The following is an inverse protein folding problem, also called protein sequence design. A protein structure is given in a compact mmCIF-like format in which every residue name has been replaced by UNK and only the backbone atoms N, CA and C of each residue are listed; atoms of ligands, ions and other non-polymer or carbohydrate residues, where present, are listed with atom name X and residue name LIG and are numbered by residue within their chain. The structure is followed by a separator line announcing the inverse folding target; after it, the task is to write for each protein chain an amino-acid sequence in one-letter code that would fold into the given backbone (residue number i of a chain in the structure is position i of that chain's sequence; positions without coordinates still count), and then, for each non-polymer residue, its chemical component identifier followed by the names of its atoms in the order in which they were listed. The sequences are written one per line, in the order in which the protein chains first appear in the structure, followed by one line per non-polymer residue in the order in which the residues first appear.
data_IF_209674598008
#
_entry.id   IF_209674598008
#
_cell.length_a   1.000
_cell.length_b   1.000
_cell.length_c   1.000
_cell.angle_alpha   90.00
_cell.angle_beta   90.00
_cell.angle_gamma   90.00
#
_symmetry.space_group_name_H-M   'P 1'
#
loop_
_entity.id
_entity.type
_entity.pdbx_description
1 polymer ?
#
# COMPACT_ATOMS: atom_id res chain seq x y z
N UNK A 1 5.41 -3.52 25.06
CA UNK A 1 6.58 -4.60 25.46
C UNK A 1 7.80 -3.75 24.59
N UNK A 2 7.35 -2.30 24.00
CA UNK A 2 8.46 -1.31 23.44
C UNK A 2 9.57 -2.16 21.63
N UNK A 3 9.12 -3.14 21.48
CA UNK A 3 9.29 -3.37 20.12
C UNK A 3 8.37 -2.78 18.75
N UNK A 4 9.12 -2.87 17.84
CA UNK A 4 8.87 -1.75 16.93
C UNK A 4 7.48 -2.82 16.12
N UNK A 5 6.50 -2.18 15.62
CA UNK A 5 5.22 -3.00 15.41
C UNK A 5 5.19 -2.14 14.17
N UNK A 6 4.64 -2.06 13.11
CA UNK A 6 3.87 -2.57 11.68
C UNK A 6 2.88 -3.18 11.53
N UNK A 7 1.66 -1.98 11.37
CA UNK A 7 0.34 -2.71 10.44
C UNK A 7 0.27 -2.03 9.13
N UNK A 8 -0.14 -3.28 7.94
CA UNK A 8 -1.27 -2.59 6.79
C UNK A 8 -2.15 -3.49 6.96
N UNK A 9 -3.29 -2.48 6.36
CA UNK A 9 -4.92 -2.78 6.41
C UNK A 9 -5.57 -2.02 5.54
N UNK A 10 -6.66 -2.40 4.84
CA UNK A 10 -7.36 -1.55 3.66
C UNK A 10 -8.60 -0.74 4.51
N UNK A 11 -9.26 -2.06 5.78
CA UNK A 11 -10.51 -2.05 5.75
C UNK A 11 -10.26 -1.18 7.55
N UNK A 12 -10.14 -2.32 8.29
CA UNK A 12 -9.79 -1.77 9.81
C UNK A 12 -10.31 -3.09 10.93
N UNK A 13 -10.15 -4.41 10.78
CA UNK A 13 -10.44 -5.61 10.53
C UNK A 13 -9.59 -7.01 10.90
N UNK A 14 -7.98 -5.70 10.23
CA UNK A 14 -6.80 -6.31 10.27
C UNK A 14 -5.88 -5.91 11.56
N UNK A 15 -4.65 -6.76 11.72
CA UNK A 15 -4.42 -6.47 13.41
C UNK A 15 -3.67 -5.02 13.06
N UNK A 16 -3.98 -4.58 14.44
CA UNK A 16 -3.67 -3.22 14.56
C UNK A 16 -4.23 -1.99 13.92
N UNK A 17 -4.63 -2.09 13.54
CA UNK A 17 -5.74 -1.28 12.89
C UNK A 17 -6.61 -0.24 14.12
N UNK A 18 -7.08 -1.01 15.06
CA UNK A 18 -7.12 -0.25 15.80
C UNK A 18 -6.60 1.17 16.60
N UNK A 19 -5.00 1.59 16.06
CA UNK A 19 -4.45 2.60 16.19
C UNK A 19 -5.02 3.77 15.63
N UNK A 20 -6.17 3.89 14.47
CA UNK A 20 -7.15 4.54 14.26
C UNK A 20 -8.60 4.38 14.48
N UNK A 21 -9.19 3.65 15.46
CA UNK A 21 -10.18 3.35 16.07
C UNK A 21 -11.45 4.36 15.70
N UNK A 22 -10.93 5.92 16.38
CA UNK A 22 -12.31 6.75 15.84
C UNK A 22 -12.82 6.23 14.89
N UNK A 23 -11.62 7.01 13.76
CA UNK A 23 -11.94 7.61 12.42
C UNK A 23 -12.71 5.79 11.71
N UNK A 24 -12.37 4.59 12.32
CA UNK A 24 -12.42 3.25 11.36
C UNK A 24 -14.39 3.44 11.85
N UNK A 25 -14.38 3.74 12.95
CA UNK A 25 -15.88 3.85 13.70
C UNK A 25 -16.59 4.45 13.03
N UNK A 26 -15.83 5.91 12.77
CA UNK A 26 -16.79 6.76 11.97
C UNK A 26 -17.39 6.66 10.38
N UNK A 27 -16.04 5.89 9.54
CA UNK A 27 -15.94 5.86 8.43
C UNK A 27 -16.95 4.32 7.84
N UNK A 28 -16.38 3.29 8.42
CA UNK A 28 -16.09 2.18 7.90
C UNK A 28 -18.02 1.54 8.73
N UNK A 29 -18.59 0.89 7.94
CA UNK A 29 -19.87 0.39 7.90
C UNK A 29 -19.73 -0.85 9.05
N UNK A 30 -20.58 -0.64 9.42
CA UNK A 30 -20.63 -2.09 10.94
C UNK A 30 -19.24 -2.25 11.95
N UNK A 31 -18.42 -0.79 12.26
CA UNK A 31 -17.39 -1.12 12.63
C UNK A 31 -17.53 -0.76 13.49
N UNK A 32 -18.48 0.40 14.26
CA UNK A 32 -19.03 0.82 15.13
C UNK A 32 -19.98 -0.49 16.21
N UNK A 33 -20.11 -0.10 17.88
CA UNK A 33 -20.71 -1.13 18.72
C UNK A 33 -22.63 -1.13 17.91
N UNK A 34 -22.43 -2.50 17.98
CA UNK A 34 -23.81 -2.89 17.95
C UNK A 34 -23.45 -3.02 15.81
N UNK A 35 -22.58 -2.96 15.23
CA UNK A 35 -22.44 -3.11 13.39
C UNK A 35 -22.55 -4.38 13.71
N UNK A 36 -21.96 -5.32 14.10
CA UNK A 36 -22.34 -6.85 13.97
C UNK A 36 -23.77 -7.50 13.59
N UNK A 37 -24.25 -7.71 12.78
CA UNK A 37 -25.57 -8.20 12.14
C UNK A 37 -26.02 -9.81 13.29
N UNK A 38 -24.45 -10.46 13.21
CA UNK A 38 -25.15 -11.62 14.36
C UNK A 38 -25.66 -11.20 15.81
N UNK A 39 -25.42 -10.03 15.87
CA UNK A 39 -26.37 -9.72 17.84
C UNK A 39 -25.19 -9.80 18.84
N UNK A 40 -23.44 -9.98 18.13
CA UNK A 40 -22.51 -9.88 19.26
C UNK A 40 -22.74 -8.65 20.08
N UNK A 41 -23.34 -7.12 19.30
CA UNK A 41 -22.93 -6.21 20.51
C UNK A 41 -21.55 -5.42 19.72
N UNK A 42 -20.68 -6.10 19.32
CA UNK A 42 -19.38 -5.38 18.58
C UNK A 42 -19.56 -5.08 17.41
N UNK A 43 -18.69 -4.44 16.26
CA UNK A 43 -18.32 -3.99 14.67
C UNK A 43 -17.46 -5.05 14.80
N UNK A 44 -17.10 -4.90 13.31
CA UNK A 44 -16.04 -5.50 12.44
C UNK A 44 -14.16 -5.00 12.95
N UNK A 45 -14.11 -3.81 13.60
CA UNK A 45 -12.94 -3.14 14.15
C UNK A 45 -12.32 -4.40 15.18
N UNK A 46 -10.90 -4.16 14.64
CA UNK A 46 -9.81 -5.03 15.45
C UNK A 46 -9.22 -4.74 16.57
N UNK A 47 -9.52 -5.42 17.69
CA UNK A 47 -9.05 -5.33 19.13
C UNK A 47 -7.95 -4.71 19.32
N UNK A 48 -6.66 -4.79 18.06
CA UNK A 48 -5.26 -4.66 18.58
C UNK A 48 -5.04 -3.40 17.45
N UNK A 49 -4.21 -3.09 18.30
CA UNK A 49 -3.34 -1.59 17.73
C UNK A 49 -2.03 -2.05 17.45
N UNK A 50 -1.64 -1.10 16.54
CA UNK A 50 -0.07 -1.26 16.08
C UNK A 50 0.48 0.68 16.25
N UNK A 51 1.75 0.45 16.57
CA UNK A 51 2.48 1.88 16.93
C UNK A 51 2.67 2.29 15.71
N UNK A 52 3.00 1.76 14.54
CA UNK A 52 2.72 2.31 13.18
C UNK A 52 1.46 2.03 12.52
N UNK A 53 1.22 2.68 11.42
CA UNK A 53 0.28 1.79 9.89
C UNK A 53 0.24 1.99 9.15
N UNK A 54 0.09 1.72 8.22
CA UNK A 54 -0.04 2.04 6.67
C UNK A 54 -1.62 1.61 6.11
N UNK A 55 -2.46 2.18 5.45
CA UNK A 55 -3.62 2.01 5.26
C UNK A 55 -3.97 2.47 3.36
N UNK A 56 -4.21 0.85 2.78
CA UNK A 56 -4.19 1.29 1.14
C UNK A 56 -5.50 0.84 0.93
N UNK A 57 -5.64 0.87 -0.38
CA UNK A 57 -7.37 0.26 -0.95
C UNK A 57 -7.15 -1.25 -1.17
N UNK A 58 -5.55 -1.89 -0.82
CA UNK A 58 -5.38 -3.04 -0.91
C UNK A 58 -4.19 -3.31 -0.27
N UNK A 59 -4.37 -4.11 0.66
CA UNK A 59 -2.82 -4.56 2.25
C UNK A 59 -1.44 -4.85 1.16
N UNK A 60 -1.83 -5.51 0.28
CA UNK A 60 -0.40 -5.77 -1.01
C UNK A 60 -0.23 -4.63 -1.37
N UNK A 61 -0.86 -3.38 -1.62
CA UNK A 61 -0.30 -2.19 -2.49
C UNK A 61 0.24 -1.62 -1.58
N UNK A 62 -0.04 -1.76 0.10
CA UNK A 62 0.97 -0.64 1.04
C UNK A 62 2.31 -1.44 0.94
N UNK A 63 1.79 -2.77 1.29
CA UNK A 63 3.01 -3.23 1.36
C UNK A 63 3.93 -3.32 0.22
N UNK A 64 3.57 -3.46 -1.27
CA UNK A 64 4.64 -2.98 -2.26
C UNK A 64 5.20 -1.24 -2.45
N UNK A 65 4.38 -0.68 -1.64
CA UNK A 65 4.63 0.57 -1.22
C UNK A 65 5.91 0.75 -0.38
N UNK A 66 5.12 0.39 1.21
CA UNK A 66 6.52 -0.34 1.91
C UNK A 66 7.94 -0.23 1.11
N UNK A 67 7.91 -1.50 0.89
CA UNK A 67 9.20 -1.81 -0.07
C UNK A 67 9.78 -0.67 -1.18
N UNK A 68 9.14 -0.60 -1.66
CA UNK A 68 9.75 0.53 -2.63
C UNK A 68 10.28 2.01 -1.74
N UNK A 69 9.59 1.98 -1.06
CA UNK A 69 10.01 2.86 -0.50
C UNK A 69 11.31 2.56 0.52
N UNK A 70 11.51 1.85 1.26
CA UNK A 70 12.60 0.85 1.63
C UNK A 70 13.85 0.88 0.64
N UNK A 71 13.71 0.40 -0.38
CA UNK A 71 14.25 0.33 -1.47
C UNK A 71 15.08 1.64 -1.89
N UNK A 72 14.24 2.54 -2.15
CA UNK A 72 14.61 4.34 -2.65
C UNK A 72 15.47 4.68 -1.26
N UNK A 73 14.74 4.50 -0.09
CA UNK A 73 15.75 5.09 1.34
C UNK A 73 17.13 4.35 1.22
N UNK A 74 17.70 3.15 0.98
CA UNK A 74 18.97 2.34 0.83
C UNK A 74 19.77 2.78 -0.66
N UNK A 75 18.75 3.73 -1.16
CA UNK A 75 19.68 3.68 -2.39
C UNK A 75 19.83 2.75 -3.78
N UNK A 76 18.75 1.29 -3.15
CA UNK A 76 18.66 0.22 -3.66
C UNK A 76 17.68 -0.08 -4.41
N UNK A 77 17.20 0.03 -5.61
CA UNK A 77 16.08 -0.01 -6.15
C UNK A 77 15.91 -1.46 -6.97
N UNK A 78 17.22 -2.38 -6.89
CA UNK A 78 17.20 -3.92 -7.25
C UNK A 78 16.44 -4.26 -6.25
N UNK A 79 16.12 -3.93 -4.76
CA UNK A 79 15.64 -4.40 -3.93
C UNK A 79 14.23 -4.71 -4.00
N UNK A 80 13.14 -4.08 -4.83
CA UNK A 80 12.09 -3.80 -4.94
C UNK A 80 11.74 -5.00 -6.27
N UNK A 81 10.83 -5.46 -5.84
CA UNK A 81 9.84 -6.65 -7.23
C UNK A 81 10.14 -6.03 -8.06
N UNK A 82 9.77 -7.40 -9.17
CA UNK A 82 9.62 -6.91 -10.88
C UNK A 82 8.16 -7.27 -10.70
N UNK A 83 7.54 -6.99 -11.98
CA UNK A 83 6.07 -7.18 -12.39
C UNK A 83 6.10 -8.47 -12.41
N UNK A 84 7.08 -9.24 -12.66
CA UNK A 84 7.22 -10.63 -12.97
C UNK A 84 7.04 -11.73 -11.84
N UNK A 85 8.30 -10.63 -10.60
CA UNK A 85 7.68 -11.24 -9.23
C UNK A 85 6.09 -11.47 -8.63
N UNK A 86 5.76 -10.38 -9.12
CA UNK A 86 4.16 -10.33 -8.65
C UNK A 86 3.09 -10.96 -9.77
N UNK A 87 3.49 -11.25 -10.89
CA UNK A 87 2.92 -11.76 -11.65
C UNK A 87 2.85 -13.68 -10.80
N UNK A 88 3.97 -13.91 -10.84
CA UNK A 88 4.32 -15.22 -10.42
C UNK A 88 3.84 -15.62 -9.19
N UNK A 89 3.81 -14.86 -8.40
CA UNK A 89 3.33 -14.72 -6.86
C UNK A 89 1.75 -14.88 -7.21
N UNK A 90 0.97 -13.89 -7.68
CA UNK A 90 -0.15 -13.97 -7.58
C UNK A 90 -0.54 -15.45 -8.68
N UNK A 91 -0.13 -16.08 -9.72
CA UNK A 91 -0.32 -17.28 -9.86
C UNK A 91 -0.01 -18.66 -9.00
N UNK A 92 0.93 -18.43 -8.29
CA UNK A 92 1.40 -19.07 -7.05
C UNK A 92 -0.21 -19.05 -6.24
N UNK A 93 -0.58 -18.07 -6.10
CA UNK A 93 -1.12 -18.16 -4.36
C UNK A 93 -2.41 -18.78 -4.77
N UNK A 94 -2.96 -18.44 -6.59
CA UNK A 94 -4.69 -19.06 -6.93
C UNK A 94 -4.15 -20.57 -7.24
N UNK A 95 -2.79 -21.23 -7.99
CA UNK A 95 -2.90 -22.13 -7.90
C UNK A 95 -2.44 -23.15 -6.70
N UNK A 96 -2.32 -22.26 -5.52
CA UNK A 96 -2.40 -22.93 -4.64
C UNK A 96 -3.76 -23.01 -3.83
N UNK A 97 -4.96 -22.71 -3.96
CA UNK A 97 -6.24 -22.46 -3.76
C UNK A 97 -6.21 -21.29 -3.10
N UNK A 98 -5.58 -20.46 -2.91
CA UNK A 98 -5.77 -19.37 -2.19
C UNK A 98 -7.29 -18.37 -2.49
N UNK A 99 -8.07 -18.13 -2.33
CA UNK A 99 -9.23 -17.44 -2.35
C UNK A 99 -9.08 -16.00 -2.84
N UNK A 100 -9.72 -15.38 -4.08
CA UNK A 100 -9.77 -13.94 -3.96
C UNK A 100 -11.50 -13.28 -3.43
N UNK A 101 -11.60 -12.14 -3.24
CA UNK A 101 -13.18 -12.04 -2.86
C UNK A 101 -13.93 -12.50 -3.86
N UNK A 102 -14.30 -12.71 -5.08
CA UNK A 102 -15.14 -13.47 -5.68
C UNK A 102 -15.35 -14.99 -4.98
N UNK A 103 -14.42 -15.37 -4.05
CA UNK A 103 -14.66 -16.88 -3.48
C UNK A 103 -13.97 -17.68 -4.16
N UNK A 104 -13.29 -17.56 -5.20
CA UNK A 104 -12.53 -18.28 -6.47
C UNK A 104 -10.88 -18.01 -6.10
N UNK A 105 -10.59 -19.13 -6.27
CA UNK A 105 -8.54 -19.19 -6.69
C UNK A 105 -8.25 -18.64 -8.01
N UNK A 106 -7.82 -17.63 -8.24
CA UNK A 106 -7.65 -17.03 -9.22
C UNK A 106 -6.74 -15.70 -8.95
N UNK A 107 -6.00 -15.49 -10.25
CA UNK A 107 -4.71 -14.63 -9.87
C UNK A 107 -5.43 -12.54 -9.58
N UNK A 108 -6.17 -12.84 -8.51
CA UNK A 108 -6.52 -11.23 -8.10
C UNK A 108 -6.42 -10.93 -7.00
N UNK A 109 -6.14 -10.23 -6.41
CA UNK A 109 -6.38 -9.64 -4.87
C UNK A 109 -7.10 -8.28 -4.68
N UNK A 110 -8.22 -8.39 -3.61
CA UNK A 110 -9.04 -7.63 -3.54
C UNK A 110 -10.62 -7.56 -4.60
N UNK A 111 -10.44 -8.89 -5.85
CA UNK A 111 -11.49 -8.60 -6.74
C UNK A 111 -10.40 -7.98 -7.90
N UNK A 112 -9.47 -7.10 -7.93
CA UNK A 112 -8.67 -6.66 -8.71
C UNK A 112 -7.76 -7.76 -9.54
N UNK A 113 -7.60 -7.61 -10.94
CA UNK A 113 -6.84 -8.42 -11.75
C UNK A 113 -5.43 -7.70 -11.86
N UNK A 114 -4.22 -8.99 -12.56
CA UNK A 114 -3.09 -8.57 -12.66
C UNK A 114 -2.91 -7.02 -14.46
N UNK A 115 -4.28 -7.12 -14.60
CA UNK A 115 -4.46 -5.58 -15.28
C UNK A 115 -3.59 -4.59 -14.59
N UNK A 116 -4.19 -4.44 -13.21
CA UNK A 116 -4.17 -3.54 -12.36
C UNK A 116 -2.78 -3.52 -11.43
N UNK A 117 -2.75 -4.49 -11.17
CA UNK A 117 -1.76 -4.86 -10.00
C UNK A 117 -0.14 -5.05 -10.49
N UNK A 118 0.12 -5.57 -11.92
CA UNK A 118 1.54 -5.30 -12.28
C UNK A 118 2.12 -4.03 -13.08
N UNK A 119 1.15 -3.06 -13.62
CA UNK A 119 1.17 -1.81 -14.02
C UNK A 119 1.48 -1.01 -12.62
N UNK A 120 0.85 -1.03 -12.02
CA UNK A 120 1.17 -0.25 -10.50
C UNK A 120 2.59 -1.29 -9.38
N UNK A 121 2.79 -2.11 -9.47
CA UNK A 121 4.50 -2.24 -9.44
C UNK A 121 5.58 -1.92 -10.26
N UNK A 122 5.00 -1.76 -11.85
CA UNK A 122 5.97 -1.36 -12.64
C UNK A 122 6.08 0.04 -12.28
N UNK A 123 4.74 1.07 -12.03
CA UNK A 123 5.15 2.50 -11.77
C UNK A 123 6.27 2.44 -10.42
N UNK A 124 5.86 1.93 -9.40
CA UNK A 124 6.09 1.94 -8.04
C UNK A 124 7.62 1.71 -8.36
N UNK A 125 8.08 0.81 -9.23
CA UNK A 125 9.55 0.98 -9.89
C UNK A 125 10.17 1.81 -10.32
N UNK A 126 9.56 2.13 -11.21
CA UNK A 126 10.03 3.11 -12.27
C UNK A 126 9.91 4.74 -11.61
N UNK A 127 9.27 4.77 -10.04
CA UNK A 127 9.04 6.08 -9.57
C UNK A 127 10.57 6.22 -8.33
N UNK A 128 10.88 4.76 -8.26
CA UNK A 128 12.50 4.74 -7.12
C UNK A 128 13.63 4.63 -7.99
N UNK A 129 13.94 4.19 -9.44
CA UNK A 129 14.94 4.43 -10.32
C UNK A 129 15.17 5.75 -10.56
N UNK A 130 14.17 6.46 -11.41
CA UNK A 130 14.16 7.48 -12.12
C UNK A 130 15.12 8.62 -11.36
N UNK A 131 14.85 8.84 -9.89
CA UNK A 131 15.46 10.31 -8.90
C UNK A 131 17.14 9.88 -9.66
N UNK A 132 17.36 8.74 -8.95
CA UNK A 132 19.03 9.14 -9.02
C UNK A 132 19.90 9.33 -10.26
N UNK A 133 18.85 9.57 -11.44
CA UNK A 133 19.27 9.47 -12.91
C UNK A 133 19.59 11.00 -13.20
N UNK A 134 18.88 11.74 -12.16
CA UNK A 134 18.51 12.91 -12.95
C UNK A 134 18.92 14.01 -11.75
N UNK A 135 19.52 13.76 -10.81
CA UNK A 135 19.96 14.65 -9.25
C UNK A 135 20.56 15.51 -9.83
N UNK A 136 21.81 14.74 -10.49
CA UNK A 136 22.78 16.19 -11.67
C UNK A 136 22.30 16.75 -12.24
N UNK A 137 21.09 16.72 -13.43
CA UNK A 137 20.75 17.32 -14.25
C UNK A 137 19.56 18.31 -13.32
N UNK A 138 19.12 18.17 -12.51
CA UNK A 138 18.25 19.03 -11.74
C UNK A 138 18.63 20.25 -10.74
N UNK A 139 19.88 20.52 -10.62
CA UNK A 139 20.47 21.09 -9.92
C UNK A 139 20.42 22.64 -10.19
N UNK A 140 19.97 22.88 -11.72
CA UNK A 140 19.68 24.30 -12.86
C UNK A 140 18.44 24.63 -12.68
N UNK A 141 17.68 23.71 -12.36
CA UNK A 141 16.39 23.83 -12.95
C UNK A 141 15.49 24.80 -12.03
N UNK A 142 15.73 25.43 -11.05
CA UNK A 142 14.88 26.52 -10.24
C UNK A 142 15.94 27.93 -11.31
N UNK A 143 17.45 28.09 -11.36
CA UNK A 143 18.06 29.17 -11.93
C UNK A 143 17.36 29.01 -13.26
N UNK A 144 16.95 28.52 -14.10
CA UNK A 144 16.93 28.45 -15.18
C UNK A 144 15.67 28.53 -15.54
N UNK A 145 14.36 28.15 -14.49
CA UNK A 145 13.35 27.87 -14.65
C UNK A 145 13.22 30.10 -14.24
N UNK A 146 13.74 30.84 -13.11
CA UNK A 146 13.65 32.04 -13.12
C UNK A 146 14.49 32.99 -14.16
N UNK A 147 15.42 32.15 -15.31
CA UNK A 147 15.88 33.13 -15.77
C UNK A 147 14.61 33.29 -17.00
N UNK A 148 13.87 32.61 -17.14
CA UNK A 148 12.58 33.01 -18.13
C UNK A 148 11.92 33.98 -17.71
N UNK A 149 11.72 34.69 -16.61
CA UNK A 149 11.57 36.24 -15.96
C UNK A 149 9.92 36.15 -15.92
N UNK A 150 9.08 34.64 -15.76
CA UNK A 150 7.56 34.38 -15.72
C UNK A 150 7.26 34.83 -14.50
N UNK A 151 8.20 35.10 -13.03
CA UNK A 151 7.66 35.15 -11.97
C UNK A 151 8.43 36.73 -11.53
N UNK A 152 9.16 37.87 -12.12
CA UNK A 152 9.38 38.75 -12.55
C UNK A 152 8.25 40.01 -12.32
N UNK A 153 7.60 40.65 -11.37
CA UNK A 153 7.07 41.84 -11.56
C UNK A 153 7.31 42.80 -12.31
#
# INVERSE_FOLDING_TARGET
MGIYNLSIGDLGNEIGMAAIEQHIREYIPYAGKNGCKAGTGYGILADTAADNIITATCSDWGCNALMAATAFMLGKPELFHSKEDQATAMDAAAGAGMLDMYGEPRPYIDGIGKNINLPLVSMMKALIEYPPTVEDKTEAWFENTLRKGFFTK
#
